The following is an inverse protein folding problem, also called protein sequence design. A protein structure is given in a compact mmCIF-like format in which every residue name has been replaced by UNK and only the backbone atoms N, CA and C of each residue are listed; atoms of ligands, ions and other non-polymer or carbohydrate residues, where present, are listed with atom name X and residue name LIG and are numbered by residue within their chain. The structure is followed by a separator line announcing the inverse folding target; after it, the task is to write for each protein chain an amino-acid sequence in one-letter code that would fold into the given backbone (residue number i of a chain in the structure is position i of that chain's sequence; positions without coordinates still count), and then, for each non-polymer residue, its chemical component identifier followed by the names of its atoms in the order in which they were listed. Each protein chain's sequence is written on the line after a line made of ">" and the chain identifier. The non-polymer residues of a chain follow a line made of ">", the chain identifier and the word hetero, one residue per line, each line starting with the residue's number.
data_IF_521379077905
#
_entry.id   IF_521379077905
#
_cell.length_a   1.000
_cell.length_b   1.000
_cell.length_c   1.000
_cell.angle_alpha   90.00
_cell.angle_beta   90.00
_cell.angle_gamma   90.00
#
_symmetry.space_group_name_H-M   'P 1'
#
loop_
_entity.id
_entity.type
_entity.pdbx_description
1 polymer ?
#
# COMPACT_ATOMS: atom_id res chain seq x y z
N UNK A 1 29.71 19.04 -4.62
CA UNK A 1 29.68 17.43 -4.28
C UNK A 1 29.19 17.04 -3.75
N UNK A 2 28.49 15.84 -4.92
CA UNK A 2 27.13 14.69 -4.47
C UNK A 2 27.71 14.10 -2.89
N UNK A 3 27.78 13.65 -2.03
CA UNK A 3 27.56 12.75 -1.16
C UNK A 3 26.67 11.54 -1.45
N UNK A 4 27.92 10.30 -1.78
CA UNK A 4 27.77 8.79 -2.64
C UNK A 4 26.40 8.61 -1.69
N UNK A 5 25.66 9.10 -0.81
CA UNK A 5 24.80 8.31 0.58
C UNK A 5 23.41 8.98 0.13
N UNK A 6 23.25 10.34 -0.67
CA UNK A 6 22.14 10.62 -1.64
C UNK A 6 21.73 10.33 -2.48
N UNK A 7 22.78 9.82 -3.35
CA UNK A 7 22.73 8.77 -4.61
C UNK A 7 21.90 7.83 -4.09
N UNK A 8 22.47 6.79 -3.42
CA UNK A 8 22.08 5.90 -2.80
C UNK A 8 20.26 5.51 -2.02
N UNK A 9 20.33 6.33 -1.53
CA UNK A 9 18.92 6.67 -0.88
C UNK A 9 17.89 7.08 -1.88
N UNK A 10 18.30 7.54 -2.91
CA UNK A 10 17.17 7.81 -4.13
C UNK A 10 17.01 7.15 -5.25
N UNK A 11 18.36 5.91 -5.06
CA UNK A 11 17.76 4.51 -5.94
C UNK A 11 17.38 3.67 -4.94
N UNK A 12 17.59 3.69 -3.39
CA UNK A 12 16.27 2.70 -3.03
C UNK A 12 14.97 3.42 -3.09
N UNK A 13 14.50 4.36 -2.85
CA UNK A 13 13.21 5.00 -2.90
C UNK A 13 12.31 4.23 -3.99
N UNK A 14 13.25 4.54 -5.21
CA UNK A 14 13.08 4.35 -6.49
C UNK A 14 12.67 3.15 -6.86
N UNK A 15 13.15 1.83 -6.27
CA UNK A 15 12.56 0.57 -6.53
C UNK A 15 11.77 0.57 -5.73
N UNK A 16 11.35 0.91 -4.24
CA UNK A 16 9.79 0.56 -3.82
C UNK A 16 9.00 1.37 -4.11
N UNK A 17 9.10 2.75 -4.80
CA UNK A 17 7.93 3.42 -5.15
C UNK A 17 7.39 2.76 -6.57
N UNK A 18 8.52 1.81 -7.45
CA UNK A 18 7.74 1.22 -8.32
C UNK A 18 6.91 -0.01 -7.88
N UNK A 19 7.77 -0.63 -6.72
CA UNK A 19 6.90 -2.06 -6.30
C UNK A 19 5.18 -1.72 -5.40
N UNK A 20 4.98 -0.28 -4.77
CA UNK A 20 3.97 -0.42 -4.25
C UNK A 20 3.10 0.08 -4.59
N UNK A 21 2.93 0.22 -6.12
CA UNK A 21 1.91 0.49 -7.12
C UNK A 21 1.05 -0.75 -7.41
N UNK A 22 2.01 -2.15 -7.53
CA UNK A 22 1.92 -3.40 -7.93
C UNK A 22 1.41 -4.59 -7.54
N UNK A 23 0.48 -4.71 -6.32
CA UNK A 23 -0.18 -5.76 -6.21
C UNK A 23 -0.92 -6.04 -7.13
N UNK A 24 -0.01 -7.23 -8.25
CA UNK A 24 -0.65 -7.47 -9.19
C UNK A 24 0.78 -7.73 -10.57
N UNK A 25 1.08 -8.83 -11.36
CA UNK A 25 1.64 -9.29 -12.32
C UNK A 25 2.72 -8.47 -12.93
N UNK A 26 4.20 -9.85 -12.18
CA UNK A 26 5.37 -9.72 -12.97
C UNK A 26 5.22 -10.11 -14.17
N UNK A 27 4.96 -9.41 -15.43
CA UNK A 27 4.86 -9.96 -16.86
C UNK A 27 6.41 -9.51 -17.48
N UNK A 28 7.54 -10.60 -17.32
CA UNK A 28 9.06 -10.17 -17.86
C UNK A 28 8.48 -10.19 -19.13
N UNK A 29 8.46 -9.33 -20.00
CA UNK A 29 8.59 -8.91 -21.31
C UNK A 29 9.80 -9.59 -22.55
N UNK A 30 9.67 -11.38 -22.89
CA UNK A 30 10.23 -11.50 -23.36
C UNK A 30 9.24 -11.10 -25.25
N UNK A 31 10.69 -10.78 -26.08
CA UNK A 31 10.46 -9.79 -27.36
C UNK A 31 10.25 -11.17 -28.09
N UNK A 32 9.28 -11.53 -28.61
CA UNK A 32 8.90 -12.54 -29.79
C UNK A 32 8.50 -11.34 -30.38
N UNK A 33 9.18 -11.20 -31.89
CA UNK A 33 9.00 -10.16 -33.23
C UNK A 33 7.18 -10.43 -33.51
N UNK A 34 6.83 -9.22 -33.25
CA UNK A 34 5.33 -8.79 -33.83
C UNK A 34 4.28 -8.75 -32.51
N UNK A 35 4.68 -9.12 -31.05
CA UNK A 35 3.57 -8.52 -30.41
C UNK A 35 4.50 -8.26 -29.28
N UNK A 36 3.90 -6.83 -28.96
CA UNK A 36 4.12 -5.81 -27.69
C UNK A 36 3.43 -6.02 -26.67
N UNK A 37 3.35 -7.44 -25.96
CA UNK A 37 2.57 -7.23 -24.54
C UNK A 37 3.55 -6.50 -23.53
N UNK A 38 3.10 -5.44 -23.70
CA UNK A 38 3.16 -4.02 -22.63
C UNK A 38 2.25 -4.17 -21.43
N UNK A 39 2.57 -3.64 -20.37
CA UNK A 39 1.18 -3.08 -19.55
C UNK A 39 0.04 -2.80 -20.43
N UNK A 40 0.39 -1.65 -20.97
CA UNK A 40 -0.16 -0.35 -21.73
C UNK A 40 -0.84 -1.14 -22.89
N UNK A 41 -1.14 -2.63 -23.14
CA UNK A 41 -1.82 -2.93 -24.15
C UNK A 41 -2.89 -3.65 -23.42
N UNK A 42 -2.73 -4.17 -22.18
CA UNK A 42 -4.08 -4.96 -21.10
C UNK A 42 -4.28 -4.35 -20.64
N UNK A 43 -4.06 -2.95 -20.21
CA UNK A 43 -5.04 -1.99 -19.38
C UNK A 43 -6.34 -1.04 -20.38
N UNK A 44 -6.19 -1.09 -21.61
CA UNK A 44 -6.86 -0.40 -22.77
C UNK A 44 -8.78 -0.57 -22.62
N UNK A 45 -9.01 -2.06 -22.35
CA UNK A 45 -10.33 -2.09 -22.33
C UNK A 45 -11.02 -1.24 -21.13
N UNK A 46 -10.08 -1.36 -19.99
CA UNK A 46 -10.34 -0.88 -18.19
C UNK A 46 -10.22 0.59 -18.36
N UNK A 47 -8.98 1.18 -19.01
CA UNK A 47 -8.87 2.50 -19.17
C UNK A 47 -8.92 3.46 -19.60
N UNK A 48 -9.25 2.68 -20.97
CA UNK A 48 -9.54 3.23 -22.07
C UNK A 48 -8.08 3.72 -22.73
N UNK A 49 -7.93 4.53 -24.29
CA UNK A 49 -6.88 4.69 -24.77
C UNK A 49 -6.59 6.11 -24.81
N UNK A 50 -5.41 6.51 -25.24
CA UNK A 50 -5.14 7.79 -25.24
C UNK A 50 -5.13 8.14 -26.98
N UNK A 51 -5.95 8.93 -27.34
CA UNK A 51 -6.29 9.49 -28.82
C UNK A 51 -5.11 9.47 -29.64
N UNK A 52 -4.00 10.20 -29.35
CA UNK A 52 -2.78 10.94 -29.84
C UNK A 52 -1.96 9.66 -29.59
N UNK A 53 -1.83 8.42 -28.88
CA UNK A 53 -0.70 7.88 -29.05
C UNK A 53 -1.19 6.33 -29.23
N UNK A 54 -2.71 6.24 -29.27
CA UNK A 54 -3.19 4.68 -29.09
C UNK A 54 -2.67 4.25 -27.45
N UNK A 55 -2.26 4.77 -26.70
CA UNK A 55 -1.73 3.89 -25.74
C UNK A 55 -2.99 3.63 -24.46
N UNK A 56 -3.28 2.76 -23.54
CA UNK A 56 -3.32 2.55 -22.32
C UNK A 56 -3.21 3.65 -21.81
N UNK A 57 -4.57 4.76 -21.19
CA UNK A 57 -4.16 5.51 -19.91
C UNK A 57 -4.07 5.22 -18.34
N UNK A 58 -3.40 5.65 -17.87
CA UNK A 58 -2.64 5.51 -16.45
C UNK A 58 -3.07 6.35 -15.70
N UNK A 59 -3.90 5.77 -14.67
CA UNK A 59 -4.68 6.37 -13.02
C UNK A 59 -3.14 6.21 -12.34
N UNK A 60 -1.58 7.21 -12.49
CA UNK A 60 -0.72 7.25 -11.58
C UNK A 60 -0.16 9.04 -11.89
N UNK A 61 -0.20 9.58 -10.92
CA UNK A 61 0.18 10.96 -10.57
C UNK A 61 0.75 10.57 -9.53
N UNK A 62 1.46 11.76 -9.37
CA UNK A 62 2.67 12.24 -8.24
C UNK A 62 2.57 13.75 -7.83
N UNK A 63 1.81 14.73 -8.91
CA UNK A 63 1.57 15.79 -8.63
C UNK A 63 1.61 16.30 -6.84
N UNK A 64 2.31 17.10 -6.52
CA UNK A 64 2.17 17.79 -4.74
C UNK A 64 2.36 16.74 -4.30
N UNK A 65 2.76 15.38 -4.14
CA UNK A 65 3.51 14.40 -3.97
C UNK A 65 4.61 14.93 -2.73
N UNK A 66 4.23 14.62 -1.38
CA UNK A 66 6.00 15.23 -0.77
C UNK A 66 6.72 14.23 -0.25
N UNK A 67 7.31 13.57 -1.34
CA UNK A 67 8.18 12.61 -0.60
C UNK A 67 9.71 12.47 0.34
N UNK A 68 9.30 11.89 1.24
CA UNK A 68 10.09 11.59 2.76
C UNK A 68 9.71 12.81 3.58
N UNK A 69 8.58 13.30 3.78
CA UNK A 69 7.70 14.36 4.61
C UNK A 69 7.82 13.86 6.28
N UNK A 70 7.54 12.19 6.45
CA UNK A 70 7.26 11.69 7.92
C UNK A 70 9.09 11.61 8.11
N UNK A 71 9.81 11.22 7.38
CA UNK A 71 11.33 11.34 7.54
C UNK A 71 11.78 12.78 7.89
N UNK A 72 11.38 13.92 7.00
CA UNK A 72 12.05 15.23 7.78
C UNK A 72 11.49 15.40 9.03
N UNK A 73 10.22 15.14 9.39
CA UNK A 73 9.29 15.61 10.49
C UNK A 73 9.88 14.72 11.49
N UNK A 74 10.21 13.42 11.29
CA UNK A 74 11.41 12.62 12.08
C UNK A 74 13.17 12.81 13.08
N UNK A 75 13.29 14.23 12.03
CA UNK A 75 14.73 14.54 11.64
C UNK A 75 15.88 13.56 11.28
N UNK A 76 15.08 12.59 10.69
CA UNK A 76 16.06 11.55 9.83
C UNK A 76 16.68 12.06 8.52
N UNK A 77 15.94 13.10 7.77
CA UNK A 77 16.90 13.76 6.56
C UNK A 77 16.75 15.19 6.83
N UNK A 78 17.16 15.81 6.56
CA UNK A 78 17.88 17.77 6.91
C UNK A 78 16.40 18.22 5.54
N UNK A 79 15.94 19.66 6.09
CA UNK A 79 15.69 20.61 4.76
C UNK A 79 16.04 20.20 3.55
N UNK A 80 17.24 20.35 3.70
CA UNK A 80 17.86 20.39 2.13
C UNK A 80 17.85 19.25 1.71
N UNK A 81 18.42 17.91 2.45
CA UNK A 81 18.15 16.71 1.33
C UNK A 81 16.50 16.24 0.96
N UNK A 82 15.37 16.63 1.70
CA UNK A 82 13.93 16.81 1.59
C UNK A 82 13.72 17.83 0.50
N UNK A 83 14.01 18.77 0.10
CA UNK A 83 14.18 19.79 -1.11
C UNK A 83 14.55 19.00 -2.16
N UNK A 84 15.91 18.36 -2.21
CA UNK A 84 16.89 18.01 -3.11
C UNK A 84 16.11 16.50 -3.65
N UNK A 85 15.58 15.89 -2.43
CA UNK A 85 14.58 14.70 -2.98
C UNK A 85 13.48 15.29 -4.21
N UNK A 86 12.49 15.87 -3.79
CA UNK A 86 11.57 16.44 -3.99
C UNK A 86 11.54 17.41 -5.52
N UNK A 87 12.73 18.05 -5.56
CA UNK A 87 13.09 18.73 -7.26
C UNK A 87 13.60 17.43 -8.08
N UNK A 88 14.48 16.25 -6.84
CA UNK A 88 14.84 15.57 -8.19
C UNK A 88 13.58 13.95 -8.57
N UNK A 89 13.02 13.84 -7.71
CA UNK A 89 12.26 12.86 -7.79
C UNK A 89 11.43 12.12 -9.11
N UNK A 90 11.07 13.47 -9.95
CA UNK A 90 10.42 13.24 -11.16
C UNK A 90 9.66 12.10 -11.00
N UNK A 91 9.15 12.17 -12.16
CA UNK A 91 7.82 11.00 -12.92
C UNK A 91 8.51 9.85 -13.76
N UNK A 92 7.10 9.47 -14.52
CA UNK A 92 7.74 8.40 -15.54
C UNK A 92 6.62 8.32 -16.91
N UNK A 93 7.56 8.28 -17.91
CA UNK A 93 6.78 8.44 -19.06
C UNK A 93 5.97 7.06 -19.60
N UNK A 94 5.17 7.17 -20.35
CA UNK A 94 4.84 5.84 -20.70
C UNK A 94 5.46 4.57 -21.23
N UNK A 95 6.32 4.64 -20.86
CA UNK A 95 7.54 3.30 -21.30
C UNK A 95 7.90 2.60 -19.90
N UNK A 96 7.76 3.81 -18.96
CA UNK A 96 8.19 3.37 -17.22
C UNK A 96 9.48 4.30 -17.19
N UNK A 97 10.10 4.74 -17.94
CA UNK A 97 11.65 5.43 -18.00
C UNK A 97 11.26 6.82 -17.06
N UNK A 98 12.18 7.16 -16.08
CA UNK A 98 12.40 8.10 -15.47
C UNK A 98 12.19 9.40 -16.19
N UNK A 99 11.40 10.53 -15.75
CA UNK A 99 11.16 11.96 -16.76
C UNK A 99 11.16 13.17 -15.79
N UNK A 100 12.20 13.86 -15.79
CA UNK A 100 12.09 15.11 -14.85
C UNK A 100 11.02 15.32 -14.56
N UNK A 101 9.94 15.65 -15.32
CA UNK A 101 8.48 16.17 -14.80
C UNK A 101 7.71 14.83 -13.73
N UNK A 102 6.66 15.38 -13.14
CA UNK A 102 6.36 14.56 -12.40
C UNK A 102 5.05 14.07 -13.37
N UNK A 103 4.65 12.53 -13.14
CA UNK A 103 3.41 12.07 -13.66
C UNK A 103 2.32 12.32 -13.12
N UNK A 104 1.70 13.46 -14.45
CA UNK A 104 0.09 13.63 -14.12
C UNK A 104 -0.94 12.77 -14.48
N UNK A 105 -1.97 11.96 -13.72
CA UNK A 105 -3.17 11.24 -14.00
C UNK A 105 -3.99 12.25 -14.67
N UNK A 106 -4.92 11.82 -15.93
CA UNK A 106 -5.58 12.52 -16.61
C UNK A 106 -7.00 11.76 -15.52
N UNK A 107 -8.30 12.85 -15.33
CA UNK A 107 -9.27 12.98 -14.80
C UNK A 107 -10.47 11.73 -15.19
N UNK A 108 -10.70 11.60 -16.23
CA UNK A 108 -11.23 10.26 -16.67
C UNK A 108 -10.76 9.26 -16.46
N UNK A 109 -9.64 9.00 -16.59
CA UNK A 109 -8.93 7.69 -16.56
C UNK A 109 -8.82 7.20 -14.87
N UNK A 110 -8.71 8.21 -13.73
CA UNK A 110 -8.90 8.53 -12.16
C UNK A 110 -10.58 7.68 -12.10
N UNK A 111 -11.06 8.37 -12.43
CA UNK A 111 -12.76 8.27 -12.82
C UNK A 111 -13.19 6.54 -12.53
N UNK A 112 -12.62 5.78 -13.85
CA UNK A 112 -12.82 4.73 -14.65
C UNK A 112 -11.75 3.80 -13.56
N UNK A 113 -10.66 4.21 -12.88
CA UNK A 113 -10.24 3.30 -12.19
C UNK A 113 -10.73 3.23 -10.76
N UNK A 114 -11.56 3.92 -10.58
CA UNK A 114 -12.36 4.42 -9.07
C UNK A 114 -13.41 3.47 -9.38
N UNK A 115 -14.83 3.30 -10.50
CA UNK A 115 -15.86 3.31 -10.64
C UNK A 115 -15.57 1.74 -11.08
N UNK A 116 -14.39 1.03 -11.49
CA UNK A 116 -14.36 0.07 -12.22
C UNK A 116 -13.36 -0.62 -11.26
N UNK A 117 -13.12 -0.49 -9.70
CA UNK A 117 -12.97 -1.46 -8.63
C UNK A 117 -11.59 -1.62 -8.91
N UNK A 118 -10.66 -0.73 -9.58
CA UNK A 118 -8.97 -0.85 -9.97
C UNK A 118 -8.61 -0.23 -8.75
N UNK A 119 -9.19 0.37 -7.79
CA UNK A 119 -8.46 1.04 -6.31
C UNK A 119 -9.65 0.09 -5.76
N UNK A 120 -9.15 -0.47 -4.59
CA UNK A 120 -9.90 -1.08 -3.87
C UNK A 120 -10.30 -0.17 -2.59
N UNK A 121 -11.30 0.01 -2.81
CA UNK A 121 -12.29 0.71 -1.96
C UNK A 121 -12.67 0.09 -0.58
N UNK A 122 -12.98 -1.33 -0.14
CA UNK A 122 -13.12 -1.86 0.98
C UNK A 122 -14.52 -1.96 0.81
N UNK A 123 -15.53 -1.58 0.01
CA UNK A 123 -16.68 -2.13 -0.11
C UNK A 123 -17.43 -3.14 -0.72
N UNK A 124 -18.46 -3.05 -1.17
CA UNK A 124 -18.83 -4.07 -2.17
C UNK A 124 -18.87 -5.27 -1.64
N UNK A 125 -17.89 -6.17 -2.50
CA UNK A 125 -18.07 -7.48 -2.14
C UNK A 125 -17.05 -7.96 -0.72
N UNK A 126 -16.30 -7.02 -0.65
CA UNK A 126 -15.47 -6.94 0.67
C UNK A 126 -16.25 -6.65 1.89
N UNK A 127 -17.03 -6.14 2.34
CA UNK A 127 -18.56 -6.17 3.03
C UNK A 127 -18.77 -7.00 3.91
N UNK A 128 -18.96 -8.52 2.60
CA UNK A 128 -19.79 -9.27 3.05
C UNK A 128 -18.72 -10.69 2.50
N UNK A 129 -17.34 -10.29 2.77
CA UNK A 129 -16.35 -12.10 2.76
C UNK A 129 -16.04 -11.61 3.65
N UNK A 130 -15.67 -13.09 4.56
CA UNK A 130 -14.59 -13.46 5.13
C UNK A 130 -13.08 -13.25 4.97
N UNK A 131 -12.25 -12.83 5.13
CA UNK A 131 -11.27 -12.40 5.13
C UNK A 131 -10.15 -12.54 6.69
N UNK A 132 -9.48 -13.77 5.92
CA UNK A 132 -8.29 -14.17 6.97
C UNK A 132 -6.84 -13.75 6.71
N UNK A 133 -5.87 -13.31 6.91
CA UNK A 133 -4.15 -13.07 6.57
C UNK A 133 -3.40 -13.80 7.38
N UNK A 134 -2.54 -14.25 6.69
CA UNK A 134 -1.20 -15.10 7.87
C UNK A 134 -0.13 -14.75 6.64
N UNK A 135 0.48 -13.48 7.48
CA UNK A 135 1.58 -12.62 6.48
C UNK A 135 2.75 -12.91 7.43
N UNK A 136 3.85 -13.75 6.78
CA UNK A 136 5.09 -13.88 7.32
C UNK A 136 5.86 -12.84 7.01
N UNK A 137 6.65 -12.48 8.37
CA UNK A 137 7.31 -10.84 8.36
C UNK A 137 8.13 -10.65 7.19
N UNK A 138 8.55 -10.44 6.00
CA UNK A 138 9.67 -10.15 5.35
C UNK A 138 10.22 -8.93 5.17
N UNK A 139 10.26 -8.17 5.63
CA UNK A 139 10.46 -6.25 5.59
C UNK A 139 11.65 -6.33 5.19
N UNK A 140 12.25 -7.22 6.25
CA UNK A 140 14.00 -6.85 6.22
C UNK A 140 14.88 -7.63 4.60
N UNK A 141 14.41 -8.25 3.59
CA UNK A 141 14.67 -8.82 2.74
C UNK A 141 14.04 -7.91 1.54
N UNK A 142 13.43 -6.75 2.29
CA UNK A 142 12.65 -6.12 1.00
C UNK A 142 11.49 -6.90 0.20
N UNK A 143 10.71 -7.72 0.92
CA UNK A 143 9.80 -8.21 0.25
C UNK A 143 8.51 -7.04 0.18
N UNK A 144 7.93 -7.47 -1.55
CA UNK A 144 7.14 -6.64 -2.00
C UNK A 144 5.47 -7.04 -1.20
N UNK A 145 5.25 -7.96 -0.67
CA UNK A 145 3.99 -8.04 0.31
C UNK A 145 4.41 -7.65 1.20
N UNK A 146 4.19 -6.29 1.57
CA UNK A 146 4.41 -5.80 2.42
C UNK A 146 3.35 -5.74 3.94
N UNK A 147 3.92 -5.29 5.12
CA UNK A 147 2.69 -6.14 6.38
C UNK A 147 1.90 -4.62 6.53
N UNK A 148 2.28 -3.28 6.14
CA UNK A 148 0.97 -2.50 6.21
C UNK A 148 -0.03 -2.60 5.31
N UNK A 149 -0.03 -3.61 4.60
CA UNK A 149 -1.11 -3.80 3.49
C UNK A 149 -2.40 -4.53 4.09
N UNK A 150 -2.06 -5.23 5.23
CA UNK A 150 -2.98 -5.70 6.10
C UNK A 150 -3.78 -4.65 6.95
N UNK A 151 -3.10 -3.21 7.17
CA UNK A 151 -3.71 -2.52 7.91
C UNK A 151 -4.53 -1.81 6.80
N UNK A 152 -3.91 -1.43 5.68
CA UNK A 152 -4.52 -0.80 4.70
C UNK A 152 -6.12 -1.50 4.40
N UNK A 153 -6.40 -2.67 4.63
CA UNK A 153 -7.28 -2.85 3.79
C UNK A 153 -8.27 -2.78 4.98
N UNK A 154 -8.04 -2.94 6.10
CA UNK A 154 -8.31 -2.73 7.66
C UNK A 154 -8.69 -1.30 7.83
N UNK A 155 -8.09 -0.29 6.80
CA UNK A 155 -8.62 1.09 7.18
C UNK A 155 -9.72 1.17 5.63
N UNK A 156 -9.65 0.73 4.27
CA UNK A 156 -10.76 0.94 3.74
C UNK A 156 -11.75 0.18 4.35
N UNK A 157 -11.81 -1.32 4.83
CA UNK A 157 -12.90 -1.79 5.51
C UNK A 157 -13.87 -0.58 6.36
N UNK A 158 -13.27 -0.31 7.29
CA UNK A 158 -13.55 1.04 8.43
C UNK A 158 -13.89 1.86 7.63
N UNK A 159 -13.40 2.70 6.76
CA UNK A 159 -13.77 3.50 5.67
C UNK A 159 -14.96 3.61 4.93
N UNK A 160 -15.32 2.44 4.21
CA UNK A 160 -16.27 1.92 3.48
C UNK A 160 -17.59 1.36 4.65
N UNK A 161 -17.73 1.15 5.19
CA UNK A 161 -18.48 -0.01 5.72
C UNK A 161 -18.78 0.28 7.04
N UNK A 162 -17.65 1.51 8.42
CA UNK A 162 -17.60 1.84 9.41
C UNK A 162 -17.44 0.71 10.14
N UNK A 163 -17.46 -0.72 9.96
CA UNK A 163 -16.11 -1.82 10.55
C UNK A 163 -15.62 -2.94 10.22
N UNK A 164 -14.83 -3.87 10.72
CA UNK A 164 -13.69 -4.59 10.19
C UNK A 164 -14.05 -5.87 10.61
N UNK A 165 -14.36 -6.42 11.38
CA UNK A 165 -15.02 -7.66 11.91
C UNK A 165 -15.02 -8.64 10.97
N UNK A 166 -15.29 -8.36 9.89
CA UNK A 166 -14.94 -9.31 8.97
C UNK A 166 -13.25 -9.97 7.92
N UNK A 167 -12.54 -9.11 9.34
CA UNK A 167 -10.98 -9.34 8.99
C UNK A 167 -10.22 -9.90 9.83
N UNK A 168 -9.38 -10.93 9.94
CA UNK A 168 -8.54 -11.04 10.75
C UNK A 168 -7.02 -11.22 10.37
N UNK A 169 -6.63 -10.54 11.19
CA UNK A 169 -4.91 -10.19 10.61
C UNK A 169 -3.77 -11.23 11.26
N UNK A 170 -2.91 -12.16 10.90
CA UNK A 170 -2.07 -12.56 11.36
C UNK A 170 -0.71 -12.19 10.95
N UNK A 171 0.24 -11.94 12.10
CA UNK A 171 1.87 -12.11 11.71
C UNK A 171 2.34 -12.69 12.20
N UNK A 172 3.46 -13.64 11.38
CA UNK A 172 4.44 -14.47 11.52
C UNK A 172 5.27 -14.30 11.40
N UNK A 173 6.50 -14.80 12.24
CA UNK A 173 7.95 -14.51 12.23
C UNK A 173 8.61 -15.11 10.74
N UNK A 174 9.45 -14.64 9.83
CA UNK A 174 9.95 -15.51 8.91
C UNK A 174 10.75 -16.55 9.37
N UNK A 175 10.66 -18.02 9.23
CA UNK A 175 11.52 -18.49 9.78
C UNK A 175 12.99 -18.80 9.42
N UNK A 176 13.67 -17.97 8.31
CA UNK A 176 14.48 -17.43 8.43
C UNK A 176 15.48 -16.35 9.45
N UNK A 177 14.28 -16.09 9.98
CA UNK A 177 14.89 -14.55 10.70
C UNK A 177 16.16 -15.03 11.99
N UNK A 178 16.27 -16.39 12.48
CA UNK A 178 16.78 -16.74 13.21
C UNK A 178 18.33 -16.41 13.09
N UNK A 179 18.82 -17.07 11.68
CA UNK A 179 20.10 -16.93 11.04
C UNK A 179 20.42 -15.41 10.91
N UNK A 180 19.97 -14.86 10.81
CA UNK A 180 20.13 -13.08 10.95
C UNK A 180 20.47 -12.64 12.59
N UNK A 181 19.61 -13.15 13.60
CA UNK A 181 19.97 -13.26 14.91
C UNK A 181 20.66 -13.82 15.77
N UNK A 182 21.20 -14.42 15.09
CA UNK A 182 22.55 -15.58 15.88
C UNK A 182 21.97 -17.23 15.99
N UNK A 183 21.11 -17.71 15.82
CA UNK A 183 20.04 -18.64 15.96
C UNK A 183 20.93 -19.71 15.00
N UNK A 184 20.37 -21.07 14.80
CA UNK A 184 20.85 -22.23 14.50
C UNK A 184 20.41 -22.58 13.14
N UNK A 185 20.34 -23.88 12.11
CA UNK A 185 18.88 -24.41 11.43
C UNK A 185 17.94 -24.91 12.28
N UNK A 186 18.19 -25.47 13.28
CA UNK A 186 17.27 -25.79 14.52
C UNK A 186 16.50 -24.70 14.64
N UNK A 187 16.46 -23.69 15.21
CA UNK A 187 15.99 -22.73 14.95
C UNK A 187 14.51 -22.45 13.85
N UNK A 188 15.68 -22.40 12.71
CA UNK A 188 14.64 -22.03 11.78
C UNK A 188 13.88 -23.32 11.14
N UNK A 189 13.98 -24.56 11.79
CA UNK A 189 13.20 -25.71 11.11
C UNK A 189 11.91 -25.61 12.36
N UNK A 190 12.40 -25.16 13.86
CA UNK A 190 11.33 -25.19 14.45
C UNK A 190 10.40 -24.15 14.04
N UNK A 191 10.85 -22.67 13.98
CA UNK A 191 10.10 -21.76 13.04
C UNK A 191 9.13 -22.28 12.32
N UNK A 192 9.93 -23.28 11.21
CA UNK A 192 9.19 -23.68 9.70
C UNK A 192 7.90 -23.93 10.48
N UNK A 193 8.20 -25.47 11.63
CA UNK A 193 7.00 -26.38 11.85
C UNK A 193 6.04 -25.15 12.77
N UNK A 194 5.99 -24.42 12.95
CA UNK A 194 5.38 -23.47 13.67
C UNK A 194 4.44 -22.73 12.53
N UNK A 195 5.18 -21.91 11.96
CA UNK A 195 4.70 -21.39 10.86
C UNK A 195 3.73 -22.34 10.44
N UNK A 196 4.11 -23.58 9.29
CA UNK A 196 3.34 -23.83 9.02
C UNK A 196 1.78 -24.63 9.39
N UNK A 197 2.26 -24.88 10.91
CA UNK A 197 0.43 -25.13 11.62
C UNK A 197 -0.06 -24.43 12.10
N UNK A 198 0.50 -22.55 12.35
CA UNK A 198 -0.55 -21.55 12.28
C UNK A 198 -0.84 -21.38 10.80
N UNK A 199 -0.42 -21.76 9.77
CA UNK A 199 -1.32 -21.37 8.42
C UNK A 199 -2.32 -23.05 8.65
N UNK A 200 -1.97 -23.55 8.66
CA UNK A 200 -2.94 -25.24 8.39
C UNK A 200 -4.09 -24.29 9.67
N UNK A 201 -3.83 -24.24 10.73
CA UNK A 201 -5.23 -23.57 11.67
C UNK A 201 -6.25 -22.60 11.03
N UNK A 202 -5.31 -21.39 10.28
CA UNK A 202 -5.57 -20.74 9.34
C UNK A 202 -7.12 -21.13 8.60
N UNK A 203 -6.87 -22.11 7.82
CA UNK A 203 -7.97 -22.99 6.39
C UNK A 203 -8.57 -23.87 7.64
N UNK A 204 -8.20 -24.29 8.68
CA UNK A 204 -9.40 -24.55 9.32
C UNK A 204 -10.27 -23.71 10.19
N UNK A 205 -10.35 -22.77 10.34
CA UNK A 205 -10.79 -21.95 10.86
C UNK A 205 -11.64 -20.79 10.08
N UNK A 206 -11.33 -20.49 8.69
CA UNK A 206 -11.67 -20.43 7.15
C UNK A 206 -12.66 -21.21 6.79
N UNK A 207 -12.55 -22.81 7.05
CA UNK A 207 -13.52 -23.34 6.07
C UNK A 207 -14.81 -23.68 7.66
N UNK A 208 -14.95 -23.23 8.80
CA UNK A 208 -15.51 -23.68 9.91
C UNK A 208 -16.45 -21.99 9.16
N UNK A 209 -15.63 -20.90 9.09
CA UNK A 209 -16.98 -19.56 8.90
C UNK A 209 -17.00 -19.52 7.50
N UNK A 210 -16.78 -20.34 6.79
CA UNK A 210 -17.66 -20.66 5.12
C UNK A 210 -18.73 -21.85 5.41
N UNK A 211 -18.25 -22.72 6.07
CA UNK A 211 -19.42 -24.04 6.37
C UNK A 211 -20.61 -23.28 7.47
N UNK A 212 -20.72 -22.27 7.92
CA UNK A 212 -21.62 -21.86 9.11
C UNK A 212 -22.04 -20.72 7.80
N UNK A 213 -21.67 -19.89 7.45
CA UNK A 213 -22.05 -18.99 6.43
C UNK A 213 -22.86 -19.85 5.26
N UNK A 214 -22.52 -20.74 4.89
CA UNK A 214 -23.29 -21.79 4.04
C UNK A 214 -24.72 -22.46 4.69
N UNK A 215 -24.65 -23.01 5.95
CA UNK A 215 -25.48 -23.33 6.62
C UNK A 215 -26.63 -22.51 7.02
N UNK A 216 -26.38 -21.32 7.53
CA UNK A 216 -26.82 -20.04 7.83
C UNK A 216 -28.06 -19.94 6.75
N UNK A 217 -29.40 -19.80 6.61
CA UNK A 217 -30.02 -19.54 5.25
C UNK A 217 -30.44 -18.03 5.08
N UNK A 218 -30.18 -17.47 6.15
CA UNK A 218 -30.39 -15.81 6.47
C UNK A 218 -29.51 -15.21 4.85
N UNK A 219 -30.09 -14.15 3.91
CA UNK A 219 -29.83 -13.56 3.52
C UNK A 219 -27.97 -12.95 3.49
N UNK A 220 -27.01 -12.96 2.45
CA UNK A 220 -25.45 -12.79 2.71
C UNK A 220 -25.59 -10.72 3.25
N UNK A 221 -25.09 -10.37 4.40
CA UNK A 221 -24.39 -9.87 4.99
C UNK A 221 -23.79 -9.47 5.71
N UNK A 222 -22.59 -8.13 6.19
CA UNK A 222 -21.87 -7.99 7.21
C UNK A 222 -22.26 -8.64 7.85
N UNK A 223 -23.24 -8.25 8.91
CA UNK A 223 -23.22 -8.83 10.04
C UNK A 223 -23.71 -10.30 10.23
N UNK A 224 -24.04 -10.74 9.57
CA UNK A 224 -23.90 -12.26 9.36
C UNK A 224 -22.94 -12.64 8.89
N UNK A 225 -21.95 -12.14 7.96
CA UNK A 225 -20.13 -12.32 8.35
C UNK A 225 -19.85 -12.47 9.64
N UNK A 226 -19.95 -11.73 10.39
CA UNK A 226 -19.73 -10.92 11.75
C UNK A 226 -19.63 -11.91 12.58
N UNK A 227 -21.17 -12.13 12.37
CA UNK A 227 -21.60 -12.90 13.54
C UNK A 227 -21.40 -14.14 13.47
N UNK A 228 -21.12 -14.74 12.42
CA UNK A 228 -20.40 -16.30 11.92
C UNK A 228 -19.05 -16.30 12.39
N UNK A 229 -18.48 -15.82 12.26
CA UNK A 229 -16.90 -15.48 12.58
C UNK A 229 -16.20 -16.58 13.91
N UNK A 230 -15.78 -17.65 13.46
CA UNK A 230 -15.27 -18.34 14.48
C UNK A 230 -14.50 -17.75 15.97
N UNK A 231 -15.00 -17.65 17.10
CA UNK A 231 -14.07 -16.96 18.08
C UNK A 231 -12.80 -17.16 18.36
N UNK A 232 -12.04 -18.38 17.86
CA UNK A 232 -10.66 -18.41 18.16
C UNK A 232 -9.98 -17.41 16.50
N UNK A 233 -10.89 -16.48 15.71
CA UNK A 233 -10.64 -15.97 14.51
C UNK A 233 -10.29 -14.48 15.12
N UNK A 234 -9.33 -13.96 16.26
CA UNK A 234 -8.72 -12.80 16.45
C UNK A 234 -7.49 -12.60 16.04
N UNK A 235 -7.36 -10.98 15.35
CA UNK A 235 -5.80 -10.56 14.90
C UNK A 235 -5.13 -10.88 16.04
N UNK A 236 -3.75 -11.14 15.63
CA UNK A 236 -2.39 -11.68 16.55
C UNK A 236 -1.70 -11.52 15.69
N UNK A 237 -0.31 -11.68 16.40
CA UNK A 237 1.15 -12.29 15.72
C UNK A 237 2.01 -13.35 16.99
N UNK A 238 2.75 -14.09 16.26
CA UNK A 238 2.92 -14.65 17.01
C UNK A 238 5.20 -14.36 17.39
N UNK A 239 5.36 -14.86 18.43
CA UNK A 239 6.85 -14.67 18.44
C UNK A 239 7.88 -15.71 17.89
N UNK A 240 8.86 -15.14 17.84
CA UNK A 240 10.11 -16.24 17.89
C UNK A 240 10.26 -17.61 18.52
N UNK A 241 9.69 -18.00 20.11
CA UNK A 241 9.07 -18.67 21.08
C UNK A 241 7.93 -19.49 20.67
N UNK A 242 6.93 -18.50 19.24
CA UNK A 242 5.66 -19.47 19.01
C UNK A 242 4.40 -18.99 20.16
N UNK A 243 4.78 -18.28 20.69
CA UNK A 243 3.90 -17.56 21.56
C UNK A 243 2.96 -16.46 20.80
N UNK A 244 1.48 -16.59 20.84
CA UNK A 244 0.69 -15.94 20.25
C UNK A 244 0.40 -14.98 21.21
N UNK A 245 0.22 -13.89 20.69
CA UNK A 245 -0.08 -12.51 21.37
C UNK A 245 -1.36 -11.80 20.69
N UNK A 246 -2.23 -11.93 21.12
CA UNK A 246 -3.29 -10.63 20.55
C UNK A 246 -3.12 -9.57 20.47
N UNK A 247 -3.32 -9.10 19.16
CA UNK A 247 -3.22 -7.48 19.25
C UNK A 247 -3.48 -6.50 17.76
N UNK A 248 -3.94 -5.99 17.76
CA UNK A 248 -4.64 -4.89 16.76
C UNK A 248 -3.57 -4.32 15.70
N UNK A 249 -3.72 -4.69 14.29
CA UNK A 249 -3.36 -4.17 13.18
C UNK A 249 -3.23 -2.66 13.23
N UNK A 250 -1.74 -2.52 13.52
CA UNK A 250 -2.00 -0.84 13.66
C UNK A 250 -0.10 -1.03 12.36
N UNK A 251 -0.42 0.54 12.12
CA UNK A 251 1.18 1.03 11.56
C UNK A 251 2.29 1.30 12.39
N UNK A 252 1.84 1.40 13.75
CA UNK A 252 3.07 1.86 14.94
C UNK A 252 1.88 1.42 16.02
N UNK A 253 3.21 1.20 16.78
CA UNK A 253 2.69 0.99 18.73
C UNK A 253 1.84 -0.41 18.29
N UNK A 254 2.17 -1.10 20.07
CA UNK A 254 1.74 -2.80 20.16
C UNK A 254 2.61 -3.16 20.26
N UNK A 255 2.52 -4.56 20.73
CA UNK A 255 3.89 -5.69 20.67
C UNK A 255 3.98 -6.20 19.47
N UNK A 256 3.14 -6.58 18.34
CA UNK A 256 3.07 -6.91 16.89
C UNK A 256 4.08 -6.06 16.98
N UNK A 257 3.48 -4.85 16.55
CA UNK A 257 4.54 -3.95 15.84
C UNK A 257 6.13 -4.12 16.33
N UNK A 258 6.22 -4.18 17.63
CA UNK A 258 7.49 -3.97 18.32
C UNK A 258 8.58 -5.02 17.61
N UNK A 259 7.54 -6.25 17.66
CA UNK A 259 7.96 -7.60 17.08
C UNK A 259 8.69 -7.53 15.51
N UNK A 260 7.34 -7.09 14.95
CA UNK A 260 7.25 -6.73 13.48
C UNK A 260 7.28 -5.29 12.78
N UNK A 261 8.41 -4.77 12.83
CA UNK A 261 7.95 -3.07 12.41
C UNK A 261 7.77 -3.14 10.84
N UNK A 262 6.65 -2.33 10.61
CA UNK A 262 6.09 -2.10 9.30
C UNK A 262 6.95 -0.93 8.83
N UNK A 263 7.65 -1.04 7.22
CA UNK A 263 7.54 0.31 6.43
C UNK A 263 6.67 0.52 6.32
N UNK A 264 5.69 1.86 5.48
CA UNK A 264 5.18 2.46 4.84
C UNK A 264 5.36 3.15 3.56
N UNK A 265 4.45 2.61 2.54
CA UNK A 265 4.74 3.55 1.24
C UNK A 265 4.71 4.90 1.32
N UNK A 266 5.71 5.62 -0.14
CA UNK A 266 6.37 6.61 0.30
C UNK A 266 5.12 7.58 0.23
N UNK A 267 3.73 7.40 -0.34
CA UNK A 267 2.79 8.30 -0.70
C UNK A 267 2.21 8.71 1.01
N UNK A 268 2.14 7.30 1.66
CA UNK A 268 1.71 7.41 3.21
C UNK A 268 2.95 7.57 4.11
N UNK A 269 4.22 7.96 3.82
CA UNK A 269 4.84 8.75 4.28
C UNK A 269 5.07 10.19 4.03
N UNK A 270 4.25 10.41 2.88
CA UNK A 270 4.05 11.49 2.17
C UNK A 270 3.00 12.32 2.73
N UNK A 271 2.22 12.05 4.01
CA UNK A 271 0.65 11.96 4.43
C UNK A 271 -0.05 11.80 4.00
N UNK A 272 -0.63 10.46 3.36
CA UNK A 272 -1.54 10.35 2.40
C UNK A 272 -2.65 9.30 3.40
N UNK A 273 -3.71 9.20 3.28
CA UNK A 273 -4.56 7.93 4.30
C UNK A 273 -4.02 6.63 4.23
N UNK A 274 -4.02 6.16 5.27
CA UNK A 274 -3.73 4.59 5.41
C UNK A 274 -4.47 3.90 4.08
N UNK A 275 -5.42 3.92 4.12
CA UNK A 275 -6.42 3.22 3.50
C UNK A 275 -5.81 3.44 1.74
N UNK A 276 -4.66 4.50 1.62
CA UNK A 276 -4.19 4.85 0.10
C UNK A 276 -5.26 4.25 -0.94
N UNK A 277 -6.00 5.35 -0.86
CA UNK A 277 -7.04 4.89 -2.42
C UNK A 277 -7.38 6.75 -2.66
N UNK A 278 -6.37 7.21 -2.41
CA UNK A 278 -6.13 8.60 -2.86
C UNK A 278 -5.03 8.57 -4.15
N UNK A 279 -5.65 8.51 -5.37
CA UNK A 279 -4.62 8.25 -6.66
C UNK A 279 -4.30 9.37 -6.76
N UNK A 280 -4.92 10.65 -7.35
CA UNK A 280 -4.32 12.08 -7.47
C UNK A 280 -5.43 12.57 -6.37
N UNK A 281 -4.30 13.60 -5.39
CA UNK A 281 -5.18 14.81 -4.54
C UNK A 281 -4.97 15.85 -5.19
N UNK A 282 -6.67 16.28 -4.31
CA UNK A 282 -6.65 17.86 -4.57
C UNK A 282 -5.27 18.51 -4.02
N UNK A 283 -5.06 19.37 -4.52
CA UNK A 283 -4.01 20.85 -3.97
C UNK A 283 -4.45 21.68 -3.08
N UNK A 284 -3.54 22.10 -1.97
CA UNK A 284 -3.47 22.73 -1.54
C UNK A 284 -2.15 23.78 -1.44
N UNK A 285 -2.22 25.17 -0.78
CA UNK A 285 -0.82 26.07 -0.80
C UNK A 285 -0.16 24.97 0.13
N UNK A 286 1.14 25.67 0.38
CA UNK A 286 2.25 25.11 0.87
C UNK A 286 2.07 25.81 2.39
N UNK A 287 1.76 25.50 3.31
CA UNK A 287 2.11 25.66 5.26
C UNK A 287 2.86 25.11 5.55
N UNK A 288 3.71 26.17 6.16
CA UNK A 288 4.82 25.77 7.28
C UNK A 288 4.39 25.15 8.28
N UNK A 289 3.24 25.30 8.88
CA UNK A 289 2.75 24.71 10.18
C UNK A 289 2.60 22.68 9.58
N UNK A 290 2.36 22.59 8.35
CA UNK A 290 2.06 20.99 7.92
C UNK A 290 3.77 20.72 7.93
N UNK A 291 5.07 21.33 8.07
CA UNK A 291 6.31 20.63 8.59
C UNK A 291 6.71 20.72 10.06
N UNK A 292 6.03 21.05 10.97
CA UNK A 292 6.13 20.96 11.87
C UNK A 292 7.01 19.84 12.33
N UNK A 293 7.98 19.84 13.24
CA UNK A 293 8.74 20.71 14.13
C UNK A 293 9.54 21.73 12.95
N UNK A 294 9.92 21.25 11.81
CA UNK A 294 10.69 21.76 11.05
C UNK A 294 10.68 23.16 10.62
N UNK A 295 11.66 23.85 10.78
CA UNK A 295 11.48 25.12 10.01
C UNK A 295 12.50 25.54 8.66
N UNK A 296 11.86 26.19 7.92
CA UNK A 296 12.55 26.40 7.08
C UNK A 296 12.82 27.80 6.64
N UNK A 297 14.19 27.77 6.31
CA UNK A 297 14.94 29.70 6.15
C UNK A 297 14.31 30.07 4.64
N UNK A 298 14.34 31.63 4.38
CA UNK A 298 13.70 32.13 3.42
C UNK A 298 13.90 31.21 2.08
N UNK A 299 15.62 31.28 1.60
CA UNK A 299 15.57 30.47 0.37
C UNK A 299 15.37 28.85 0.44
N UNK A 300 15.28 28.17 1.39
CA UNK A 300 14.28 27.19 1.39
C UNK A 300 12.94 27.26 1.16
N UNK A 301 12.24 28.03 1.72
CA UNK A 301 10.75 28.37 1.45
C UNK A 301 10.94 28.25 -0.03
N UNK A 302 11.43 29.37 -0.51
CA UNK A 302 11.36 29.81 -1.90
C UNK A 302 11.87 28.48 -3.17
N UNK A 303 12.77 27.78 -2.70
CA UNK A 303 12.75 26.25 -3.49
C UNK A 303 11.21 25.63 -2.92
N UNK A 304 10.85 25.76 -1.82
CA UNK A 304 9.76 24.85 -1.96
C UNK A 304 8.58 25.08 -3.37
N UNK A 305 8.32 26.58 -2.91
CA UNK A 305 7.19 26.98 -4.06
C UNK A 305 7.75 26.64 -5.31
N UNK A 306 9.38 26.62 -5.11
CA UNK A 306 9.18 26.27 -7.22
C UNK A 306 9.14 25.31 -7.22
N UNK A 307 9.43 23.90 -6.37
CA UNK A 307 9.39 21.97 -5.93
C UNK A 307 7.68 21.94 -6.23
N UNK A 308 6.86 22.81 -5.71
CA UNK A 308 5.27 22.83 -5.53
C UNK A 308 4.80 23.54 -6.10
N UNK A 309 4.54 24.39 -7.51
CA UNK A 309 4.40 25.52 -7.40
C UNK A 309 2.62 25.97 -7.76
N UNK A 310 1.89 24.58 -7.83
CA UNK A 310 0.89 24.60 -7.56
C UNK A 310 -0.18 23.65 -6.32
N UNK A 311 0.82 24.15 -5.56
CA UNK A 311 0.62 23.09 -4.32
C UNK A 311 1.07 22.06 -3.77
N UNK A 312 0.89 21.58 -2.80
CA UNK A 312 0.81 20.02 -2.35
C UNK A 312 -0.69 19.32 -1.80
N UNK A 313 -0.30 18.01 -1.74
CA UNK A 313 -1.46 17.15 -1.59
C UNK A 313 -2.17 17.48 -0.35
N UNK A 314 -3.33 18.06 -0.52
CA UNK A 314 -4.93 18.18 0.00
C UNK A 314 -5.37 16.88 0.99
N UNK A 315 -4.81 15.88 1.54
CA UNK A 315 -5.66 14.62 1.89
C UNK A 315 -6.57 14.46 3.09
N UNK A 316 -6.72 15.89 2.80
CA UNK A 316 -8.52 16.14 4.05
C UNK A 316 -9.71 15.94 2.95
N UNK A 317 -9.28 16.25 1.61
CA UNK A 317 -9.89 16.12 0.67
C UNK A 317 -9.94 14.47 0.18
N UNK A 318 -11.39 14.24 -0.94
CA UNK A 318 -11.56 13.26 -1.57
C UNK A 318 -10.24 13.30 -2.26
N UNK A 319 -9.93 12.23 -3.45
CA UNK A 319 -8.92 12.20 -4.85
C UNK A 319 -10.10 12.86 -5.54
N UNK A 320 -9.09 13.35 -6.43
CA UNK A 320 -9.49 14.04 -7.93
C UNK A 320 -10.11 12.65 -8.85
N UNK A 321 -11.96 12.81 -9.13
CA UNK A 321 -12.99 11.98 -9.66
C UNK A 321 -13.12 11.12 -8.97
N UNK A 322 -12.66 10.81 -7.24
CA UNK A 322 -13.10 9.63 -6.60
C UNK A 322 -14.66 9.67 -6.63
N UNK A 323 -14.90 8.13 -6.82
CA UNK A 323 -16.31 7.61 -6.70
C UNK A 323 -16.30 6.44 -6.68
N UNK A 324 -18.05 6.24 -5.85
CA UNK A 324 -18.18 4.56 -6.17
C UNK A 324 -17.75 3.52 -7.09
N UNK A 325 -17.96 2.72 -6.19
CA UNK A 325 -17.78 1.43 -7.41
C UNK A 325 -18.74 1.73 -8.24
N UNK A 326 -18.80 1.07 -9.64
CA UNK A 326 -20.12 0.91 -10.75
C UNK A 326 -20.80 -0.15 -9.98
N UNK A 327 -20.46 -0.98 -9.06
CA UNK A 327 -20.98 -2.23 -8.85
C UNK A 327 -20.23 -3.42 -8.78
N UNK A 328 -20.53 -4.19 -8.10
CA UNK A 328 -20.16 -6.00 -8.32
C UNK A 328 -20.05 -6.78 -9.84
N UNK A 329 -19.09 -7.48 -10.28
CA UNK A 329 -19.59 -8.09 -11.30
C UNK A 329 -20.02 -7.25 -12.46
N UNK A 330 -18.91 -6.28 -12.69
CA UNK A 330 -19.09 -5.43 -14.33
C UNK A 330 -19.05 -6.38 -15.57
N UNK A 331 -19.93 -6.03 -16.41
CA UNK A 331 -19.40 -6.30 -18.11
C UNK A 331 -19.24 -5.76 -18.56
N UNK A 332 -18.27 -5.43 -19.68
CA UNK A 332 -17.75 -4.90 -20.60
C UNK A 332 -17.86 -5.26 -21.85
#
# INVERSE_FOLDING_TARGET
>A
RITAQGQRLARQLHREITLGHQGGELVFGVLLRGLRLTRTAAGQPLQGRDPATGFALRPLDNVGVQYGLLALRQGRITPAQFLDLNERVGGYDIDGNRIAQRTVADAAVLARAYENGRVVQGGGGLATVPIMHARVWAEIAGDIHTAYDDVQIRAKLLKANGRADNQVVWVLPHPQLPLFLGGTPADVARLTAMVNGVVAQQFVLMSAWLDALSADPAPLSADKVARLKPSPATDACWDLAGNRIADVPALAGGTCNALYAKGVSPRIAGGAPVADDVLKCQLKAVNDADYAPVVFTAAERARLATIFPSGVCDYSQPGVSQRPLGGTWLRY
#
